data_IF_698002742241
#
_entry.id   IF_698002742241
#
_cell.length_a   1.000
_cell.length_b   1.000
_cell.length_c   1.000
_cell.angle_alpha   90.00
_cell.angle_beta   90.00
_cell.angle_gamma   90.00
#
_symmetry.space_group_name_H-M   'P 1'
#
loop_
_entity.id
_entity.type
_entity.pdbx_description
1 polymer ?
#
# COMPACT_ATOMS: atom_id res chain seq x y z
N UNK A 1 -26.76 -40.60 34.11
CA UNK A 1 -25.70 -40.31 34.72
C UNK A 1 -25.32 -39.40 32.82
N UNK A 2 -25.53 -38.34 32.72
CA UNK A 2 -26.02 -37.62 31.54
C UNK A 2 -26.66 -36.28 31.62
N UNK A 3 -25.85 -35.31 31.87
CA UNK A 3 -26.12 -33.98 31.98
C UNK A 3 -24.62 -33.06 31.65
N UNK A 4 -24.20 -32.74 30.54
CA UNK A 4 -23.26 -32.06 30.48
C UNK A 4 -23.08 -31.74 29.18
N UNK A 5 -24.06 -31.56 28.20
CA UNK A 5 -23.70 -31.12 26.87
C UNK A 5 -24.01 -29.63 27.08
N UNK A 6 -23.24 -28.65 27.64
CA UNK A 6 -23.21 -27.74 27.33
C UNK A 6 -22.86 -27.01 25.51
N UNK A 7 -23.42 -27.14 25.11
CA UNK A 7 -23.32 -26.38 23.22
C UNK A 7 -22.39 -25.07 24.03
N UNK A 8 -21.45 -24.86 23.45
CA UNK A 8 -20.55 -23.42 23.25
C UNK A 8 -20.94 -22.56 22.54
N UNK A 9 -21.77 -21.66 23.27
CA UNK A 9 -22.76 -20.55 22.91
C UNK A 9 -21.90 -19.65 22.00
N UNK A 10 -22.10 -19.49 21.22
CA UNK A 10 -21.03 -19.09 19.72
C UNK A 10 -21.48 -17.43 19.88
N UNK A 11 -21.98 -16.53 21.07
CA UNK A 11 -22.36 -15.48 21.00
C UNK A 11 -20.92 -14.69 22.06
N UNK A 12 -20.25 -15.66 22.32
CA UNK A 12 -18.87 -15.41 23.54
C UNK A 12 -17.58 -15.07 22.36
N UNK A 13 -18.27 -15.30 20.88
CA UNK A 13 -17.34 -14.79 19.73
C UNK A 13 -17.31 -13.08 19.30
N UNK A 14 -18.73 -12.43 19.79
CA UNK A 14 -19.17 -11.21 19.57
C UNK A 14 -17.41 -10.76 19.58
N UNK A 15 -16.79 -9.71 19.22
CA UNK A 15 -16.51 -8.77 19.49
C UNK A 15 -17.13 -7.72 19.34
N UNK A 16 -16.77 -7.26 20.95
CA UNK A 16 -17.68 -5.56 21.22
C UNK A 16 -17.81 -4.55 20.51
N UNK A 17 -19.20 -4.63 20.09
CA UNK A 17 -19.73 -4.05 19.18
C UNK A 17 -19.18 -2.26 19.29
N UNK A 18 -18.58 -1.82 20.22
CA UNK A 18 -17.62 -0.64 20.82
C UNK A 18 -16.27 -0.87 19.98
N UNK A 19 -15.94 -1.41 18.53
CA UNK A 19 -15.16 -0.80 17.63
C UNK A 19 -15.49 0.67 17.18
N UNK A 20 -16.05 1.18 18.09
CA UNK A 20 -16.37 2.62 17.60
C UNK A 20 -16.03 3.47 16.51
N UNK A 21 -17.22 4.12 16.06
CA UNK A 21 -17.10 5.33 15.37
C UNK A 21 -16.24 6.32 15.05
N UNK A 22 -15.15 6.26 15.95
CA UNK A 22 -14.17 7.10 15.78
C UNK A 22 -13.66 7.20 14.23
N UNK A 23 -13.09 8.15 13.62
CA UNK A 23 -12.02 8.04 12.53
C UNK A 23 -10.69 8.29 13.49
N UNK A 24 -10.36 6.94 12.56
CA UNK A 24 -9.23 6.02 13.15
C UNK A 24 -7.88 6.92 12.64
N UNK A 25 -8.08 8.16 11.62
CA UNK A 25 -7.29 9.18 11.48
C UNK A 25 -7.04 10.70 12.20
N UNK A 26 -8.35 11.44 12.17
CA UNK A 26 -8.08 12.63 12.90
C UNK A 26 -7.48 12.54 13.82
N UNK A 27 -7.96 11.94 15.28
CA UNK A 27 -6.86 12.11 15.86
C UNK A 27 -5.48 12.10 16.53
N UNK A 28 -4.59 11.25 15.31
CA UNK A 28 -3.59 11.07 15.35
C UNK A 28 -2.75 11.64 13.97
N UNK A 29 -3.51 12.46 13.26
CA UNK A 29 -2.69 12.88 11.76
C UNK A 29 -2.07 14.19 11.77
N UNK A 30 -0.91 14.21 11.72
CA UNK A 30 -0.43 15.67 11.21
C UNK A 30 -0.37 16.14 10.15
N UNK A 31 -0.85 15.68 8.70
CA UNK A 31 -0.91 15.87 7.41
C UNK A 31 -1.40 16.97 7.58
N UNK A 32 -1.26 18.38 7.07
CA UNK A 32 -1.97 19.55 6.77
C UNK A 32 -3.13 19.76 6.06
N UNK A 33 -2.57 19.03 4.22
CA UNK A 33 -3.26 18.70 3.47
C UNK A 33 -4.39 18.48 3.53
N UNK A 34 -4.61 16.56 4.25
CA UNK A 34 -5.33 16.31 4.61
C UNK A 34 -6.75 17.25 5.64
N UNK A 35 -5.80 17.49 6.51
CA UNK A 35 -6.49 18.42 8.01
C UNK A 35 -7.56 19.24 7.10
N UNK A 36 -7.32 20.21 5.82
CA UNK A 36 -7.40 21.35 5.40
C UNK A 36 -8.83 20.64 4.49
N UNK A 37 -8.90 19.97 3.77
CA UNK A 37 -10.07 19.14 2.71
C UNK A 37 -10.96 18.76 4.25
N UNK A 38 -10.73 18.25 4.66
CA UNK A 38 -11.72 17.63 5.92
C UNK A 38 -12.26 18.85 6.92
N UNK A 39 -11.64 19.67 7.19
CA UNK A 39 -12.46 20.97 7.79
C UNK A 39 -13.37 21.76 6.61
N UNK A 40 -12.72 21.68 5.82
CA UNK A 40 -12.83 22.35 4.51
C UNK A 40 -14.14 21.98 4.03
N UNK A 41 -14.87 20.15 4.01
CA UNK A 41 -16.05 19.19 3.52
C UNK A 41 -16.70 19.99 4.48
N UNK A 42 -16.24 19.93 6.29
CA UNK A 42 -17.35 19.75 6.84
C UNK A 42 -17.78 21.27 7.04
N UNK A 43 -17.22 22.49 7.05
CA UNK A 43 -17.57 24.06 7.17
C UNK A 43 -18.32 24.01 6.14
N UNK A 44 -18.21 23.54 4.82
CA UNK A 44 -18.39 23.71 3.58
C UNK A 44 -18.72 22.96 1.90
N UNK A 45 -19.65 22.21 2.35
CA UNK A 45 -19.75 20.76 1.70
C UNK A 45 -19.81 21.75 0.25
N UNK A 46 -20.64 22.44 -0.13
CA UNK A 46 -20.81 23.00 -1.59
C UNK A 46 -19.72 23.13 -2.29
N UNK A 47 -18.52 23.53 -1.57
CA UNK A 47 -17.35 24.20 -1.82
C UNK A 47 -16.28 22.79 -2.34
N UNK A 48 -16.54 21.50 -1.91
CA UNK A 48 -16.20 20.29 -2.17
C UNK A 48 -16.87 19.24 -2.84
N UNK A 49 -17.30 19.33 -4.22
CA UNK A 49 -18.07 18.58 -4.62
C UNK A 49 -17.66 16.71 -4.79
N UNK A 50 -16.46 16.75 -5.51
CA UNK A 50 -15.87 15.42 -5.61
C UNK A 50 -15.30 14.78 -3.82
N UNK A 51 -15.87 15.68 -2.59
CA UNK A 51 -15.03 15.07 -1.41
C UNK A 51 -16.46 14.52 -0.95
N UNK A 52 -15.96 13.91 0.18
CA UNK A 52 -17.47 14.17 1.51
C UNK A 52 -16.81 13.07 2.96
N UNK A 53 -17.00 13.78 3.85
CA UNK A 53 -16.86 13.14 4.65
C UNK A 53 -17.77 11.94 5.34
N UNK A 54 -17.66 10.60 5.77
CA UNK A 54 -18.35 9.76 6.16
C UNK A 54 -18.01 9.17 7.37
N UNK A 55 -18.31 8.57 8.65
CA UNK A 55 -17.90 8.16 9.87
C UNK A 55 -16.80 8.78 9.96
N UNK A 56 -16.62 9.59 9.97
CA UNK A 56 -15.40 10.68 10.61
C UNK A 56 -14.22 10.33 9.12
N UNK A 57 -14.16 9.09 7.96
CA UNK A 57 -13.64 9.38 6.96
C UNK A 57 -13.77 10.51 6.20
N UNK A 58 -12.45 10.91 4.82
CA UNK A 58 -12.30 11.58 3.75
C UNK A 58 -12.54 10.32 2.98
N UNK A 59 -13.75 11.05 2.07
CA UNK A 59 -13.73 10.08 0.71
C UNK A 59 -13.40 11.05 -0.24
N UNK A 60 -13.10 10.54 -1.64
CA UNK A 60 -12.77 11.59 -3.11
C UNK A 60 -13.58 10.84 -4.09
N UNK A 61 -14.45 11.52 -4.76
CA UNK A 61 -14.93 11.07 -5.92
C UNK A 61 -14.16 10.53 -7.30
N UNK A 62 -13.61 9.40 -7.77
CA UNK A 62 -13.67 9.45 -9.08
C UNK A 62 -13.86 8.69 -10.27
N UNK A 63 -14.21 8.81 -11.10
CA UNK A 63 -15.07 7.97 -12.20
C UNK A 63 -14.00 6.83 -12.41
N UNK A 64 -14.86 5.90 -12.20
CA UNK A 64 -14.52 4.69 -12.74
C UNK A 64 -13.83 4.14 -14.31
N UNK A 65 -13.23 3.87 -14.67
CA UNK A 65 -12.80 3.46 -15.96
C UNK A 65 -13.86 2.26 -16.46
N UNK A 66 -14.45 1.83 -16.18
CA UNK A 66 -15.24 0.58 -16.30
C UNK A 66 -16.51 0.38 -15.49
N UNK A 67 -18.04 -0.32 -15.96
CA UNK A 67 -18.83 -0.75 -14.98
C UNK A 67 -18.58 -1.83 -13.63
N UNK A 68 -17.26 -2.34 -13.84
CA UNK A 68 -17.11 -3.72 -12.68
C UNK A 68 -16.28 -3.04 -11.68
N UNK A 69 -16.26 -1.75 -12.03
CA UNK A 69 -15.55 -0.57 -11.31
C UNK A 69 -16.49 0.38 -10.87
N UNK A 70 -17.99 0.32 -11.11
CA UNK A 70 -18.89 1.62 -9.92
C UNK A 70 -19.10 1.13 -8.67
N UNK A 71 -18.49 0.61 -7.72
CA UNK A 71 -18.39 0.43 -6.60
C UNK A 71 -17.49 1.30 -6.02
N UNK A 72 -16.23 0.96 -6.71
CA UNK A 72 -15.05 1.82 -6.78
C UNK A 72 -15.10 3.06 -6.24
N UNK A 73 -15.96 4.00 -6.96
CA UNK A 73 -15.97 5.13 -7.50
C UNK A 73 -15.31 6.15 -5.87
N UNK A 74 -15.94 5.85 -5.17
CA UNK A 74 -15.58 6.72 -4.07
C UNK A 74 -14.14 5.74 -3.07
N UNK A 75 -12.80 6.66 -2.71
CA UNK A 75 -11.56 6.45 -2.33
C UNK A 75 -11.77 6.72 -1.37
N UNK A 76 -11.56 6.15 -0.18
CA UNK A 76 -10.83 6.98 0.85
C UNK A 76 -9.69 7.52 0.84
N UNK A 77 -9.44 8.80 1.35
CA UNK A 77 -8.36 10.03 1.46
C UNK A 77 -7.57 8.90 2.19
N UNK A 78 -6.58 8.89 2.64
CA UNK A 78 -4.97 8.76 3.66
C UNK A 78 -4.58 9.54 3.89
N UNK A 79 -4.41 10.09 5.38
CA UNK A 79 -3.21 10.85 5.45
C UNK A 79 -1.97 10.05 5.41
N UNK A 80 -0.93 11.33 5.48
CA UNK A 80 0.76 10.56 5.59
C UNK A 80 1.29 9.43 6.19
N UNK A 81 0.86 9.97 7.85
CA UNK A 81 1.03 8.95 8.28
C UNK A 81 0.67 7.38 8.29
N UNK A 82 -0.40 7.31 7.79
CA UNK A 82 -1.77 5.92 7.38
C UNK A 82 -0.44 5.28 6.19
N UNK A 83 -0.40 5.91 5.46
CA UNK A 83 -0.08 5.67 4.27
C UNK A 83 1.26 4.11 4.33
N UNK A 84 2.33 4.20 4.62
CA UNK A 84 3.22 3.01 4.70
C UNK A 84 2.49 1.93 5.66
N UNK A 85 1.75 2.27 6.34
CA UNK A 85 0.86 0.91 7.24
C UNK A 85 0.05 0.03 6.14
N UNK A 86 -0.69 0.99 5.42
CA UNK A 86 -2.04 0.61 4.68
C UNK A 86 -1.35 -0.25 3.20
N UNK A 87 0.08 0.21 2.84
CA UNK A 87 0.54 -0.21 1.69
C UNK A 87 1.21 -1.57 1.95
N UNK A 88 1.95 -1.43 3.26
CA UNK A 88 2.78 -3.16 3.66
C UNK A 88 1.52 -3.60 4.18
N UNK A 89 0.70 -3.65 4.51
CA UNK A 89 -0.46 -4.55 5.11
C UNK A 89 -1.18 -5.59 3.79
N UNK A 90 -1.29 -4.31 2.54
CA UNK A 90 -1.52 -5.10 1.15
C UNK A 90 -0.67 -5.80 0.30
N UNK A 91 0.62 -5.26 0.73
CA UNK A 91 1.88 -5.97 0.04
C UNK A 91 2.01 -6.83 0.59
N UNK A 92 2.54 -7.08 2.16
CA UNK A 92 2.74 -8.30 2.85
C UNK A 92 1.42 -9.53 3.02
N UNK A 93 0.18 -8.98 2.83
CA UNK A 93 -0.86 -9.71 3.44
C UNK A 93 -0.46 -11.73 3.43
N UNK A 94 -1.31 -12.10 3.58
CA UNK A 94 -0.77 -13.63 3.49
C UNK A 94 -1.34 -14.03 2.21
N UNK A 95 -2.56 -13.39 1.90
CA UNK A 95 -3.20 -13.76 0.34
C UNK A 95 -2.62 -12.94 -0.42
N UNK A 96 -1.49 -11.84 -0.30
CA UNK A 96 -1.07 -10.89 -1.48
C UNK A 96 0.15 -11.80 -1.68
N UNK A 97 0.69 -12.39 -0.87
CA UNK A 97 1.79 -13.24 -1.58
C UNK A 97 3.20 -12.34 -1.89
N UNK A 98 3.52 -10.87 -1.06
CA UNK A 98 4.04 -10.16 -1.69
C UNK A 98 4.18 -9.36 -3.04
N UNK A 99 3.23 -8.75 -3.35
CA UNK A 99 2.85 -8.47 -4.74
C UNK A 99 3.65 -7.06 -5.12
N UNK A 100 4.12 -7.51 -6.51
CA UNK A 100 5.30 -6.63 -7.24
C UNK A 100 4.27 -5.31 -7.02
N UNK A 101 4.85 -4.24 -7.24
CA UNK A 101 5.18 -2.65 -7.23
C UNK A 101 3.37 -2.10 -8.04
N UNK A 102 3.09 -2.52 -9.08
CA UNK A 102 2.04 -2.76 -9.72
C UNK A 102 0.45 -2.88 -9.39
N UNK A 103 1.02 -4.60 -8.91
CA UNK A 103 -0.21 -5.02 -8.08
C UNK A 103 -0.78 -4.68 -7.18
N UNK A 104 0.39 -4.26 -6.04
CA UNK A 104 0.16 -3.41 -5.16
C UNK A 104 -0.69 -2.39 -5.09
N UNK A 105 -0.60 -1.23 -6.22
CA UNK A 105 -0.61 0.29 -6.46
C UNK A 105 -2.18 -0.23 -7.00
N UNK A 106 -2.41 -1.27 -7.81
CA UNK A 106 -3.55 -1.45 -8.43
C UNK A 106 -4.82 -1.36 -7.95
N UNK A 107 -4.59 -2.81 -6.59
CA UNK A 107 -5.53 -2.99 -5.71
C UNK A 107 -5.66 -1.96 -4.65
N UNK A 108 -4.71 -0.90 -3.58
CA UNK A 108 -4.77 0.09 -3.27
C UNK A 108 -5.47 1.28 -4.14
N UNK A 109 -5.58 1.01 -5.26
CA UNK A 109 -6.62 2.38 -6.51
C UNK A 109 -7.66 2.18 -6.37
N UNK A 110 -8.14 0.74 -5.89
CA UNK A 110 -9.60 0.18 -5.76
C UNK A 110 -9.84 1.03 -4.50
N UNK A 111 -9.72 1.08 -3.41
CA UNK A 111 -10.34 1.67 -2.15
C UNK A 111 -9.55 3.27 -1.68
N UNK A 112 -8.61 3.34 -2.33
CA UNK A 112 -7.73 4.46 -0.82
C UNK A 112 -7.14 5.28 -2.35
N UNK A 113 -7.04 6.52 -1.77
CA UNK A 113 -6.62 7.57 -2.32
C UNK A 113 -5.68 8.68 -1.88
N UNK A 114 -4.49 9.25 -2.28
CA UNK A 114 -3.77 10.15 -1.82
C UNK A 114 -2.30 11.10 -2.80
N UNK A 115 -2.33 12.27 -2.77
CA UNK A 115 -1.24 12.39 -3.78
C UNK A 115 0.39 11.71 -3.47
N UNK A 116 0.27 11.55 -4.98
CA UNK A 116 1.91 10.41 -4.80
C UNK A 116 1.85 9.57 -4.50
N UNK A 117 0.90 8.57 -4.69
CA UNK A 117 0.33 7.52 -3.93
C UNK A 117 1.29 6.17 -4.85
N UNK A 118 1.31 6.81 -5.99
CA UNK A 118 2.36 5.55 -6.87
C UNK A 118 3.81 5.54 -6.29
N UNK A 119 4.31 7.12 -6.77
CA UNK A 119 5.77 7.02 -5.91
C UNK A 119 5.71 6.46 -4.32
N UNK A 120 4.76 6.50 -3.61
CA UNK A 120 4.99 5.92 -1.96
C UNK A 120 5.05 4.30 -2.22
N UNK A 121 4.36 3.92 -2.89
CA UNK A 121 3.95 2.68 -3.12
C UNK A 121 5.19 2.10 -3.76
N UNK A 122 6.11 2.59 -5.12
CA UNK A 122 7.13 2.54 -5.31
C UNK A 122 8.50 2.27 -4.27
N UNK A 123 8.61 3.24 -3.19
CA UNK A 123 9.19 3.11 -2.28
C UNK A 123 9.15 2.29 -1.27
N UNK A 124 8.02 2.14 -0.87
CA UNK A 124 7.80 1.14 0.17
C UNK A 124 7.75 -0.45 -0.25
N UNK A 125 7.39 -0.76 -1.61
CA UNK A 125 7.96 -2.46 -1.79
C UNK A 125 9.20 -2.33 -2.31
N UNK A 126 10.09 -1.51 -2.59
CA UNK A 126 11.32 -1.44 -3.26
C UNK A 126 11.74 -1.82 -2.10
N UNK A 127 11.69 -1.37 -0.90
CA UNK A 127 12.83 -1.26 0.96
C UNK A 127 11.85 -2.77 1.32
N UNK A 128 11.84 -3.56 0.44
CA UNK A 128 11.26 -4.69 1.11
C UNK A 128 11.92 -5.65 0.77
N UNK A 129 12.49 -6.22 2.42
CA UNK A 129 13.95 -7.36 2.43
C UNK A 129 13.53 -8.72 1.68
N UNK A 130 12.33 -9.09 1.83
CA UNK A 130 11.77 -10.26 1.13
C UNK A 130 11.90 -10.50 -0.04
N UNK A 131 10.60 -9.27 -0.34
CA UNK A 131 11.17 -8.79 -2.18
C UNK A 131 12.54 -8.84 -2.96
N UNK A 132 13.25 -8.14 -2.12
CA UNK A 132 14.51 -7.78 -2.46
C UNK A 132 15.43 -9.64 -2.51
N UNK A 133 15.05 -10.47 -1.33
CA UNK A 133 16.46 -11.94 -1.13
C UNK A 133 15.40 -12.14 -2.53
N UNK A 134 14.44 -12.46 -2.53
CA UNK A 134 13.68 -13.53 -4.04
C UNK A 134 14.03 -12.85 -5.28
N UNK A 135 14.75 -11.55 -5.41
CA UNK A 135 14.65 -11.29 -6.95
C UNK A 135 15.72 -11.90 -7.63
N UNK A 136 15.36 -12.92 -8.47
CA UNK A 136 16.66 -13.11 -9.39
C UNK A 136 17.11 -12.60 -10.48
N UNK A 137 18.77 -12.27 -10.71
CA UNK A 137 18.62 -11.15 -11.84
C UNK A 137 18.40 -12.28 -13.50
N UNK A 138 17.48 -10.86 -13.59
CA UNK A 138 17.08 -11.07 -14.51
C UNK A 138 18.17 -10.93 -15.90
N UNK A 139 19.13 -10.36 -15.87
CA UNK A 139 20.27 -9.93 -16.81
C UNK A 139 21.06 -11.49 -16.94
N UNK A 140 21.23 -11.33 -18.55
CA UNK A 140 22.12 -12.48 -19.12
C UNK A 140 23.55 -12.23 -18.38
N UNK A 141 23.96 -13.09 -17.89
CA UNK A 141 25.67 -13.50 -17.40
C UNK A 141 26.43 -12.03 -18.49
N UNK A 142 27.18 -11.57 -17.28
CA UNK A 142 27.92 -10.60 -18.43
C UNK A 142 29.04 -11.86 -19.19
N UNK A 143 29.33 -11.48 -20.54
CA UNK A 143 30.06 -12.06 -21.39
C UNK A 143 31.19 -12.67 -20.63
N UNK A 144 32.00 -13.71 -20.76
CA UNK A 144 33.51 -14.12 -20.53
C UNK A 144 34.33 -13.26 -20.64
N UNK A 145 35.32 -12.86 -19.57
CA UNK A 145 36.65 -12.23 -19.92
C UNK A 145 37.48 -12.82 -20.57
N UNK A 146 37.90 -12.01 -21.70
CA UNK A 146 37.96 -12.30 -22.85
C UNK A 146 39.71 -12.99 -22.72
N UNK A 147 40.33 -13.69 -23.52
CA UNK A 147 41.86 -13.99 -23.24
C UNK A 147 42.52 -13.18 -22.55
N UNK A 148 43.74 -12.84 -21.80
CA UNK A 148 44.34 -11.96 -21.49
C UNK A 148 45.58 -11.90 -22.81
N UNK A 149 45.95 -10.60 -23.08
CA UNK A 149 46.25 -10.31 -23.77
C UNK A 149 47.95 -11.16 -23.77
N UNK A 150 48.53 -11.98 -25.01
CA UNK A 150 49.66 -12.25 -25.31
C UNK A 150 50.35 -11.37 -25.16
N UNK A 151 51.67 -11.24 -24.22
CA UNK A 151 52.66 -10.08 -24.16
C UNK A 151 54.20 -11.26 -25.06
N UNK A 152 54.68 -11.28 -26.21
CA UNK A 152 55.12 -11.64 -27.16
C UNK A 152 56.65 -10.90 -26.84
N UNK A 153 56.76 -10.46 -25.85
CA UNK A 153 57.85 -9.14 -25.87
C UNK A 153 58.50 -8.59 -24.65
N UNK A 154 59.39 -8.65 -23.79
CA UNK A 154 59.82 -7.82 -22.66
C UNK A 154 58.61 -6.57 -22.45
N UNK A 155 58.37 -5.97 -21.24
CA UNK A 155 58.00 -4.79 -20.77
C UNK A 155 56.72 -4.34 -21.49
N UNK A 156 56.32 -5.33 -22.03
CA UNK A 156 55.06 -5.12 -23.56
C UNK A 156 53.58 -4.90 -22.07
N UNK A 157 53.34 -5.61 -21.71
CA UNK A 157 52.59 -5.01 -20.36
C UNK A 157 52.88 -5.02 -19.12
N UNK A 158 52.89 -4.25 -18.26
CA UNK A 158 53.62 -3.94 -17.22
C UNK A 158 52.43 -3.47 -16.44
N UNK A 159 51.67 -4.21 -15.37
CA UNK A 159 51.07 -4.22 -14.14
C UNK A 159 51.81 -3.74 -13.12
N UNK A 160 51.84 -2.65 -12.30
CA UNK A 160 52.12 -2.70 -10.86
C UNK A 160 51.47 -2.75 -9.91
#
# INVERSE_FOLDING_TARGET
RGIDNVIPDALSRALPVAAIETNPYATQTTDGWYLNIYNGCQSSPTSFPNYYVRNGRLYRFMKAKCSLQAEFEWKEVVPKDMRCSIIMENHSAPTAGHFGIFKTYKRLALRYYWPGMHSDVVNAVSSCDTCNSQKHQNHAPLGEMGRPKHCSRPFQTISV
#
